data_IF_648197577027
#
_entry.id   IF_648197577027
#
_cell.length_a   1.000
_cell.length_b   1.000
_cell.length_c   1.000
_cell.angle_alpha   90.00
_cell.angle_beta   90.00
_cell.angle_gamma   90.00
#
_symmetry.space_group_name_H-M   'P 1'
#
loop_
_entity.id
_entity.type
_entity.pdbx_description
1 polymer ?
#
# COMPACT_ATOMS: atom_id res chain seq x y z
N UNK A 1 13.91 25.36 18.94
CA UNK A 1 13.38 24.44 18.82
C UNK A 1 12.19 24.42 17.04
N UNK A 2 12.45 23.30 16.59
CA UNK A 2 12.10 23.03 15.26
C UNK A 2 10.22 23.66 15.43
N UNK A 3 9.89 24.52 14.70
CA UNK A 3 8.32 25.00 14.86
C UNK A 3 7.42 23.84 14.00
N UNK A 4 6.45 23.04 15.16
CA UNK A 4 6.03 21.95 14.76
C UNK A 4 4.77 22.32 13.41
N UNK A 5 5.38 21.54 12.20
CA UNK A 5 4.11 22.02 10.86
C UNK A 5 3.10 21.60 11.65
N UNK A 6 2.01 22.91 11.34
CA UNK A 6 0.35 22.31 11.67
C UNK A 6 -0.42 22.52 10.63
N UNK A 7 -0.81 21.00 10.18
CA UNK A 7 -1.80 20.63 9.39
C UNK A 7 -3.25 20.80 9.21
N UNK A 8 -3.79 21.62 8.67
CA UNK A 8 -5.62 21.23 8.95
C UNK A 8 -5.67 20.48 8.86
N UNK A 9 -6.95 19.35 9.45
CA UNK A 9 -7.29 18.01 8.64
C UNK A 9 -8.06 18.35 7.86
N UNK A 10 -8.90 19.27 6.80
CA UNK A 10 -8.81 19.31 5.35
C UNK A 10 -7.40 19.06 4.48
N UNK A 11 -6.36 19.66 4.70
CA UNK A 11 -5.11 19.74 4.06
C UNK A 11 -4.06 18.08 4.31
N UNK A 12 -4.54 17.69 5.55
CA UNK A 12 -4.10 16.08 5.61
C UNK A 12 -5.04 15.43 5.46
N UNK A 13 -6.43 15.00 4.75
CA UNK A 13 -6.85 14.83 4.30
C UNK A 13 -6.75 14.35 2.86
N UNK A 14 -6.69 15.72 2.17
CA UNK A 14 -5.91 15.88 0.89
C UNK A 14 -4.94 15.36 0.48
N UNK A 15 -4.04 15.30 1.09
CA UNK A 15 -2.14 14.93 1.13
C UNK A 15 -2.44 13.33 1.13
N UNK A 16 -2.94 12.43 2.02
CA UNK A 16 -3.02 11.45 2.04
C UNK A 16 -3.45 10.77 0.98
N UNK A 17 -5.30 11.23 0.25
CA UNK A 17 -5.93 10.91 -0.73
C UNK A 17 -4.65 11.03 -1.87
N UNK A 18 -4.30 11.99 -2.28
CA UNK A 18 -3.28 12.19 -3.11
C UNK A 18 -2.26 11.40 -3.62
N UNK A 19 -1.79 11.11 -2.08
CA UNK A 19 -0.74 9.86 -1.94
C UNK A 19 -1.26 8.57 -2.22
N UNK A 20 -2.26 7.92 -1.87
CA UNK A 20 -2.74 6.85 -1.87
C UNK A 20 -3.55 6.39 -3.68
N UNK A 21 -3.77 8.07 -4.09
CA UNK A 21 -4.06 7.92 -5.56
C UNK A 21 -3.00 8.11 -6.77
N UNK A 22 -1.47 8.05 -6.03
CA UNK A 22 -0.33 8.62 -6.38
C UNK A 22 0.26 7.21 -6.81
N UNK A 23 0.39 6.47 -5.74
CA UNK A 23 0.58 5.12 -5.42
C UNK A 23 0.38 4.35 -6.22
N UNK A 24 -1.40 4.44 -6.33
CA UNK A 24 -2.31 3.14 -7.34
C UNK A 24 -1.91 3.66 -8.19
N UNK A 25 -2.36 4.68 -9.13
CA UNK A 25 -2.22 4.90 -10.66
C UNK A 25 -1.19 4.13 -11.53
N UNK A 26 -0.06 4.27 -10.85
CA UNK A 26 0.96 3.74 -12.10
C UNK A 26 0.98 2.39 -11.94
N UNK A 27 0.43 1.08 -11.03
CA UNK A 27 -0.04 -0.17 -12.04
C UNK A 27 -1.07 -0.30 -12.46
N UNK A 28 -2.11 0.81 -11.93
CA UNK A 28 -3.58 0.82 -12.71
C UNK A 28 -2.86 0.72 -14.83
N UNK A 29 -2.21 1.92 -14.62
CA UNK A 29 -2.14 2.30 -15.93
C UNK A 29 -1.01 1.40 -16.77
N UNK A 30 0.08 0.75 -16.11
CA UNK A 30 0.96 -0.33 -16.60
C UNK A 30 -0.41 -1.82 -16.68
N UNK A 31 -1.64 -1.77 -16.12
CA UNK A 31 -2.62 -3.09 -16.64
C UNK A 31 -3.16 -2.71 -17.66
N UNK A 32 -3.70 -1.26 -17.97
CA UNK A 32 -3.77 -0.84 -19.32
C UNK A 32 -3.25 -0.96 -20.19
N UNK A 33 -1.59 -0.17 -20.42
CA UNK A 33 -1.16 -0.87 -21.42
C UNK A 33 -0.69 -2.67 -22.06
N UNK A 34 -0.96 -2.86 -20.68
CA UNK A 34 -1.05 -4.64 -20.81
C UNK A 34 -1.98 -4.48 -21.89
N UNK A 35 -3.15 -4.17 -21.47
CA UNK A 35 -4.02 -4.44 -22.49
C UNK A 35 -3.98 -4.08 -24.13
N UNK A 36 -3.95 -2.95 -23.82
CA UNK A 36 -3.35 -2.22 -25.66
C UNK A 36 -2.46 -3.40 -26.36
N UNK A 37 -1.47 -3.82 -25.49
CA UNK A 37 -0.20 -4.50 -26.15
C UNK A 37 -0.99 -5.88 -26.51
N UNK A 38 -1.97 -6.83 -25.71
CA UNK A 38 -2.66 -7.83 -26.14
C UNK A 38 -3.57 -7.40 -27.56
N UNK A 39 -4.64 -6.45 -27.73
CA UNK A 39 -5.54 -6.14 -28.44
C UNK A 39 -4.07 -5.75 -30.00
N UNK A 40 -2.77 -5.52 -29.59
CA UNK A 40 -1.48 -5.24 -31.11
C UNK A 40 -1.43 -6.85 -31.59
N UNK A 41 -1.37 -7.51 -30.04
CA UNK A 41 -0.79 -8.76 -30.05
C UNK A 41 0.31 -8.86 -30.74
N UNK A 42 1.01 -9.92 -30.60
CA UNK A 42 2.61 -10.63 -30.61
C UNK A 42 3.23 -10.33 -29.73
N UNK A 43 2.97 -9.89 -28.42
CA UNK A 43 3.37 -10.07 -26.90
C UNK A 43 2.56 -10.35 -26.54
N UNK A 44 1.68 -11.52 -26.35
CA UNK A 44 0.56 -11.53 -25.08
C UNK A 44 1.06 -12.15 -23.84
N UNK A 45 2.24 -13.11 -23.95
CA UNK A 45 2.48 -13.58 -23.12
C UNK A 45 3.04 -12.79 -22.06
N UNK A 46 4.01 -11.59 -22.70
CA UNK A 46 4.59 -10.42 -21.58
C UNK A 46 3.68 -9.40 -21.35
N UNK A 47 2.36 -9.16 -22.14
CA UNK A 47 1.23 -8.71 -21.78
C UNK A 47 0.86 -9.10 -20.82
N UNK A 48 0.11 -10.44 -20.54
CA UNK A 48 -0.14 -10.71 -20.09
C UNK A 48 0.42 -11.16 -18.02
N UNK A 49 1.66 -11.13 -18.26
CA UNK A 49 2.72 -10.80 -17.55
C UNK A 49 3.02 -9.61 -16.88
N UNK A 50 2.79 -8.80 -17.96
CA UNK A 50 3.04 -7.16 -17.23
C UNK A 50 1.17 -7.21 -16.46
N UNK A 51 0.65 -6.93 -16.94
CA UNK A 51 -1.08 -7.50 -16.29
C UNK A 51 -0.98 -7.67 -14.65
N UNK A 52 -0.43 -9.26 -14.76
CA UNK A 52 -0.71 -9.84 -13.98
C UNK A 52 0.08 -9.48 -12.75
N UNK A 53 1.16 -8.72 -13.18
CA UNK A 53 2.42 -8.04 -11.96
C UNK A 53 1.62 -7.06 -11.62
N UNK A 54 1.42 -6.22 -12.54
CA UNK A 54 0.91 -4.65 -12.30
C UNK A 54 -0.46 -5.17 -11.14
N UNK A 55 -1.28 -5.90 -11.46
CA UNK A 55 -2.70 -6.12 -10.76
C UNK A 55 -2.50 -6.59 -9.16
N UNK A 56 -1.21 -7.35 -9.05
CA UNK A 56 -0.70 -7.90 -7.84
C UNK A 56 -0.27 -6.52 -6.99
N UNK A 57 1.03 -5.61 -7.74
CA UNK A 57 1.51 -4.20 -7.15
C UNK A 57 0.50 -3.44 -6.94
N UNK A 58 -0.70 -3.37 -7.28
CA UNK A 58 -2.17 -2.50 -7.14
C UNK A 58 -3.19 -2.97 -5.71
N UNK A 59 -2.71 -4.18 -5.66
CA UNK A 59 -3.79 -5.32 -4.63
C UNK A 59 -3.04 -5.09 -2.93
N UNK A 60 -1.51 -5.18 -3.57
CA UNK A 60 -0.76 -5.20 -2.46
C UNK A 60 -0.83 -3.37 -1.86
N UNK A 61 -0.26 -2.42 -2.50
CA UNK A 61 -0.30 -0.99 -2.40
C UNK A 61 -1.91 -0.63 -1.21
N UNK A 62 -3.04 -1.15 -2.30
CA UNK A 62 -4.44 -0.58 -1.38
C UNK A 62 -4.58 -1.69 -0.39
N UNK A 63 -4.01 -2.96 -0.27
CA UNK A 63 -3.96 -3.34 1.01
C UNK A 63 -3.08 -3.35 2.07
N UNK A 64 -2.06 -2.48 1.79
CA UNK A 64 -1.61 -1.76 2.62
C UNK A 64 -1.77 -0.46 3.11
N UNK A 65 -1.94 0.19 2.33
CA UNK A 65 -2.94 1.64 2.20
C UNK A 65 -4.52 1.64 3.66
N UNK A 66 -5.08 0.72 3.25
CA UNK A 66 -6.38 0.20 3.74
C UNK A 66 -6.02 0.02 5.41
N UNK A 67 -5.19 -0.59 6.13
CA UNK A 67 -4.47 -0.63 7.23
C UNK A 67 -3.30 0.44 7.58
N UNK A 68 -2.71 1.19 6.85
CA UNK A 68 -1.37 2.25 7.70
C UNK A 68 -2.32 3.76 7.50
N UNK A 69 -3.50 3.80 6.37
CA UNK A 69 -4.04 5.33 6.44
C UNK A 69 -5.52 4.71 6.61
N UNK A 70 -6.13 3.92 6.26
CA UNK A 70 -7.33 3.51 6.23
C UNK A 70 -7.69 3.62 8.09
N UNK A 71 -9.38 3.55 7.76
CA UNK A 71 -10.02 3.93 8.98
C UNK A 71 -10.86 2.22 9.53
N UNK A 72 -9.33 0.93 9.90
CA UNK A 72 -10.08 0.30 10.47
C UNK A 72 -10.48 0.93 12.02
N UNK A 73 -11.83 0.61 12.13
CA UNK A 73 -13.11 1.26 13.14
C UNK A 73 -12.71 1.64 14.71
N UNK A 74 -13.54 2.26 15.21
CA UNK A 74 -14.04 2.66 16.35
C UNK A 74 -12.70 3.16 17.61
N UNK A 75 -13.09 4.04 18.72
CA UNK A 75 -12.03 3.69 19.51
C UNK A 75 -12.11 2.47 19.92
N UNK A 76 -11.05 2.00 20.53
CA UNK A 76 -10.32 0.70 20.80
C UNK A 76 -10.30 -0.66 19.90
N UNK A 77 -9.87 0.10 18.96
CA UNK A 77 -10.54 -1.09 18.07
C UNK A 77 -8.41 -1.35 18.09
N UNK A 78 -8.24 -2.88 18.17
CA UNK A 78 -6.80 -3.61 17.67
C UNK A 78 -6.67 -4.12 16.59
N UNK A 79 -5.66 -4.49 16.32
CA UNK A 79 -5.11 -4.65 14.63
C UNK A 79 -4.34 -5.91 15.10
N UNK A 80 -4.36 -7.10 14.59
CA UNK A 80 -2.82 -8.31 14.41
C UNK A 80 -2.19 -7.75 14.03
N UNK A 81 -0.82 -7.63 14.59
CA UNK A 81 0.51 -7.82 13.79
C UNK A 81 0.88 -8.64 12.78
N UNK A 82 0.38 -9.69 12.54
CA UNK A 82 0.64 -10.71 11.34
C UNK A 82 -0.15 -10.31 10.69
N UNK A 83 -0.97 -9.37 10.46
CA UNK A 83 -1.91 -8.71 9.53
C UNK A 83 -0.89 -7.37 8.69
N UNK A 84 -0.45 -6.95 9.78
CA UNK A 84 0.32 -5.67 9.57
C UNK A 84 1.65 -6.47 8.98
N UNK A 85 1.64 -7.35 9.09
CA UNK A 85 3.09 -8.08 8.73
C UNK A 85 2.95 -8.91 6.99
N UNK A 86 1.35 -9.21 7.07
CA UNK A 86 1.72 -9.84 5.79
C UNK A 86 1.18 -8.81 4.74
N UNK A 87 0.93 -7.46 4.80
CA UNK A 87 0.44 -6.40 3.75
C UNK A 87 1.86 -5.66 3.83
N UNK A 88 2.64 -5.49 4.44
CA UNK A 88 4.07 -4.90 4.67
C UNK A 88 5.32 -5.80 3.79
N UNK A 89 5.14 -6.77 3.98
CA UNK A 89 5.76 -7.96 3.20
C UNK A 89 5.19 -7.77 1.66
N UNK A 90 3.80 -7.90 1.47
CA UNK A 90 3.75 -7.96 -0.20
C UNK A 90 3.60 -6.68 -0.54
N UNK A 91 3.48 -5.32 -0.30
CA UNK A 91 3.83 -3.88 -0.08
C UNK A 91 5.49 -4.18 -0.98
N UNK A 92 6.30 -4.66 0.13
CA UNK A 92 7.94 -4.69 -0.16
C UNK A 92 8.54 -5.65 -1.92
N UNK A 93 7.55 -6.59 -1.59
CA UNK A 93 7.21 -7.88 -2.33
C UNK A 93 8.46 -7.67 -3.50
N UNK A 94 8.05 -6.13 -4.70
CA UNK A 94 8.17 -6.22 -5.59
C UNK A 94 9.13 -4.78 -5.43
N UNK A 95 9.63 -4.50 -4.33
CA UNK A 95 10.61 -3.18 -3.98
C UNK A 95 12.30 -3.52 -4.38
N UNK A 96 13.08 -2.47 -4.17
CA UNK A 96 14.62 -3.03 -4.43
C UNK A 96 14.54 -3.51 -2.99
N UNK A 97 14.45 -3.12 -1.30
CA UNK A 97 14.55 -3.99 -0.28
C UNK A 97 14.17 -5.06 0.03
N UNK A 98 15.11 -5.82 0.92
CA UNK A 98 14.18 -6.97 1.64
C UNK A 98 13.95 -6.73 2.75
N UNK A 99 12.38 -6.93 3.45
CA UNK A 99 11.96 -6.45 4.90
C UNK A 99 11.81 -7.97 5.40
N UNK A 100 12.17 -7.60 6.68
CA UNK A 100 12.63 -8.65 7.92
C UNK A 100 11.91 -8.36 8.91
N UNK A 101 11.12 -9.20 9.50
CA UNK A 101 9.95 -9.05 10.25
C UNK A 101 10.21 -9.65 11.63
N UNK A 102 10.60 -9.02 12.68
CA UNK A 102 11.43 -9.58 13.72
C UNK A 102 9.85 -9.15 14.70
N UNK A 103 9.81 -10.15 15.85
CA UNK A 103 8.64 -10.07 16.68
C UNK A 103 7.69 -11.06 16.97
N UNK A 104 6.93 -11.16 18.35
CA UNK A 104 5.63 -11.86 17.96
C UNK A 104 4.59 -11.36 18.04
N UNK A 105 3.76 -11.93 17.04
CA UNK A 105 2.31 -11.98 16.82
C UNK A 105 1.20 -11.24 18.21
N UNK A 106 0.87 -10.08 17.62
CA UNK A 106 0.28 -9.61 18.71
C UNK A 106 -0.96 -8.53 18.26
N UNK A 107 -1.63 -8.34 18.96
CA UNK A 107 -3.10 -7.69 18.91
C UNK A 107 -2.33 -6.06 19.55
N UNK A 108 -2.26 -5.28 18.75
CA UNK A 108 -1.67 -3.75 19.25
C UNK A 108 -2.98 -2.73 18.86
N UNK A 109 -3.10 -1.95 19.63
CA UNK A 109 -4.46 -0.55 19.68
C UNK A 109 -3.89 -0.11 17.80
N UNK A 110 -4.53 0.15 17.28
CA UNK A 110 -4.44 0.84 16.26
C UNK A 110 -3.56 1.83 15.61
N UNK A 111 -3.10 3.01 16.59
CA UNK A 111 -2.46 3.99 16.11
C UNK A 111 -1.14 3.25 16.20
N UNK A 112 -1.00 2.67 16.97
CA UNK A 112 0.57 1.73 17.30
C UNK A 112 0.96 0.59 16.07
N UNK A 113 0.01 0.11 15.44
CA UNK A 113 0.18 -0.70 14.19
C UNK A 113 0.09 0.30 13.02
N UNK A 114 -0.82 1.60 13.02
CA UNK A 114 -0.63 2.66 11.50
C UNK A 114 0.80 2.97 11.56
N UNK A 115 1.73 3.49 13.13
CA UNK A 115 2.71 4.05 12.86
C UNK A 115 3.89 3.02 13.06
N UNK A 116 3.70 1.82 13.05
CA UNK A 116 4.38 0.81 12.25
C UNK A 116 4.20 0.94 10.83
N UNK A 117 3.41 0.39 10.58
CA UNK A 117 3.20 0.57 9.07
C UNK A 117 3.99 1.80 8.10
N UNK A 118 3.94 3.08 8.71
CA UNK A 118 3.99 4.57 7.99
C UNK A 118 5.73 4.00 8.12
N UNK A 119 6.30 3.49 9.35
CA UNK A 119 7.79 3.43 9.38
C UNK A 119 8.24 2.97 8.17
N UNK A 120 7.79 2.09 7.47
CA UNK A 120 8.17 0.90 6.26
C UNK A 120 8.66 1.99 5.29
#
# INVERSE_FOLDING_TARGET
MAELFTLSAPDLAALLCSRVCHDIISPVGAINNGLELLDEGGADEDAMKLIRQSAKNASARLQFARIAFGAAGSAGMMIDTGDAEAVAIAFLKNEKPELVWNGSRALLPKNKVKLLLNLI
#
